data_IF_174974575061
#
_entry.id   IF_174974575061
#
_cell.length_a   1.000
_cell.length_b   1.000
_cell.length_c   1.000
_cell.angle_alpha   90.00
_cell.angle_beta   90.00
_cell.angle_gamma   90.00
#
_symmetry.space_group_name_H-M   'P 1'
#
loop_
_entity.id
_entity.type
_entity.pdbx_description
1 polymer ?
#
# COMPACT_ATOMS: atom_id res chain seq x y z
N UNK A 1 -8.71 9.25 65.50
CA UNK A 1 -7.68 9.45 64.72
C UNK A 1 -7.94 8.45 63.04
N UNK A 2 -8.78 7.43 63.34
CA UNK A 2 -8.50 7.05 61.87
C UNK A 2 -9.99 7.29 60.72
N UNK A 3 -11.15 7.85 61.85
CA UNK A 3 -11.94 8.65 60.97
C UNK A 3 -11.65 10.01 60.12
N UNK A 4 -11.03 10.22 60.58
CA UNK A 4 -10.57 11.88 60.42
C UNK A 4 -9.27 11.78 59.00
N UNK A 5 -8.64 10.66 59.10
CA UNK A 5 -7.70 10.05 57.95
C UNK A 5 -8.38 9.58 57.11
N UNK A 6 -9.68 8.87 56.99
CA UNK A 6 -10.57 7.80 56.08
C UNK A 6 -11.55 9.11 55.18
N UNK A 7 -11.57 10.03 55.89
CA UNK A 7 -12.42 11.79 55.65
C UNK A 7 -11.78 12.59 54.67
N UNK A 8 -9.80 12.41 54.77
CA UNK A 8 -9.00 12.86 54.23
C UNK A 8 -8.44 12.27 52.47
N UNK A 9 -8.89 10.85 52.60
CA UNK A 9 -8.44 10.07 51.72
C UNK A 9 -9.50 10.23 50.86
N UNK A 10 -10.83 10.61 51.53
CA UNK A 10 -12.27 10.18 50.04
C UNK A 10 -12.21 11.80 49.83
N UNK A 11 -11.82 12.75 50.29
CA UNK A 11 -11.75 14.34 50.04
C UNK A 11 -10.88 13.91 49.02
N UNK A 12 -9.77 13.89 49.21
CA UNK A 12 -8.45 14.03 48.24
C UNK A 12 -9.03 12.91 46.70
N UNK A 13 -9.34 11.57 47.07
CA UNK A 13 -9.51 11.06 45.67
C UNK A 13 -11.20 11.48 45.03
N UNK A 14 -12.05 12.46 46.01
CA UNK A 14 -12.53 13.18 45.33
C UNK A 14 -12.32 14.73 44.36
N UNK A 15 -11.14 15.21 44.88
CA UNK A 15 -10.52 16.41 44.26
C UNK A 15 -9.93 16.04 43.08
N UNK A 16 -9.35 14.31 42.83
CA UNK A 16 -8.52 13.98 41.81
C UNK A 16 -9.32 13.76 41.11
N UNK A 17 -10.47 12.67 41.09
CA UNK A 17 -11.84 12.67 40.08
C UNK A 17 -12.65 13.80 39.73
N UNK A 18 -12.47 14.80 40.45
CA UNK A 18 -12.90 16.45 39.61
C UNK A 18 -11.91 17.33 38.89
N UNK A 19 -10.80 17.15 39.33
CA UNK A 19 -9.41 17.79 38.14
C UNK A 19 -9.84 16.33 37.26
N UNK A 20 -9.87 15.69 36.83
CA UNK A 20 -9.97 14.47 35.56
C UNK A 20 -11.06 14.61 34.98
N UNK A 21 -12.45 15.09 35.57
CA UNK A 21 -13.29 15.50 35.00
C UNK A 21 -13.44 17.03 34.27
N UNK A 22 -12.89 18.08 34.94
CA UNK A 22 -12.59 19.48 34.43
C UNK A 22 -11.36 19.86 33.71
N UNK A 23 -10.59 18.62 33.59
CA UNK A 23 -9.86 18.98 32.48
C UNK A 23 -10.60 18.68 30.93
N UNK A 24 -11.08 19.92 30.46
CA UNK A 24 -12.10 20.83 29.26
C UNK A 24 -11.38 19.10 27.99
N UNK A 25 -12.07 18.32 27.44
CA UNK A 25 -11.72 17.21 27.01
C UNK A 25 -11.41 17.92 25.25
N UNK A 26 -9.93 18.61 25.38
CA UNK A 26 -9.38 19.40 24.03
C UNK A 26 -10.11 18.31 23.04
N UNK A 27 -10.41 18.62 22.53
CA UNK A 27 -10.98 18.09 21.12
C UNK A 27 -9.33 17.81 20.43
N UNK A 28 -8.72 16.58 20.87
CA UNK A 28 -7.31 16.31 20.13
C UNK A 28 -7.81 16.76 18.52
N UNK A 29 -7.10 17.28 17.99
CA UNK A 29 -7.21 18.02 17.08
C UNK A 29 -6.40 16.89 15.84
N UNK A 30 -8.10 16.45 15.23
CA UNK A 30 -7.77 15.04 14.62
C UNK A 30 -6.85 15.85 13.16
N UNK A 31 -5.42 15.73 12.81
CA UNK A 31 -4.64 16.15 12.22
C UNK A 31 -4.76 17.75 11.89
N UNK A 32 -3.81 18.51 11.02
CA UNK A 32 -4.04 19.44 10.96
C UNK A 32 -4.72 19.49 9.17
N UNK A 33 -5.37 20.21 8.94
CA UNK A 33 -5.74 20.91 7.50
C UNK A 33 -5.50 21.78 6.86
N UNK A 34 -3.81 21.50 5.73
CA UNK A 34 -3.09 22.53 4.92
C UNK A 34 -3.61 21.94 3.69
N UNK A 35 -3.82 23.10 3.10
CA UNK A 35 -4.41 22.88 1.36
C UNK A 35 -5.21 22.17 0.94
N UNK A 36 -6.53 21.83 1.57
CA UNK A 36 -7.30 21.29 1.90
C UNK A 36 -7.19 19.67 1.71
N UNK A 37 -5.89 19.57 1.85
CA UNK A 37 -5.50 18.19 2.42
C UNK A 37 -5.38 17.95 4.06
N UNK A 38 -6.01 16.49 4.35
CA UNK A 38 -5.90 16.24 5.91
C UNK A 38 -4.28 15.75 6.08
N UNK A 39 -3.56 16.34 7.19
CA UNK A 39 -1.80 15.58 7.18
C UNK A 39 -2.14 15.06 8.79
N UNK A 40 -2.00 13.85 8.96
CA UNK A 40 -1.55 13.33 9.77
C UNK A 40 -0.43 13.39 10.22
N UNK A 41 0.36 13.42 11.52
CA UNK A 41 1.50 12.85 11.83
C UNK A 41 1.51 11.36 12.31
N UNK A 42 2.78 10.92 11.64
CA UNK A 42 2.73 9.11 11.41
C UNK A 42 2.68 8.62 12.83
N UNK A 43 2.73 9.38 14.07
CA UNK A 43 2.98 8.53 15.33
C UNK A 43 1.38 8.95 16.25
N UNK A 44 0.56 9.63 15.43
CA UNK A 44 -0.76 10.17 16.15
C UNK A 44 -1.88 8.81 15.28
N UNK A 45 -1.90 7.87 16.04
CA UNK A 45 -3.25 6.72 15.82
C UNK A 45 -4.25 7.45 17.33
N UNK A 46 -5.41 8.20 16.49
CA UNK A 46 -6.59 9.06 16.68
C UNK A 46 -7.62 7.48 17.06
N UNK A 47 -7.71 6.39 16.24
CA UNK A 47 -8.76 5.77 16.16
C UNK A 47 -7.68 4.18 16.87
N UNK A 48 -8.61 3.55 17.70
CA UNK A 48 -7.71 2.24 18.24
C UNK A 48 -8.26 1.49 17.27
N UNK A 49 -7.28 0.00 17.37
CA UNK A 49 -7.30 -0.50 16.24
C UNK A 49 -8.57 -2.04 16.36
N UNK A 50 -9.36 -1.45 17.10
CA UNK A 50 -10.71 -1.84 17.66
C UNK A 50 -11.90 -1.09 17.04
N UNK A 51 -11.67 0.39 16.61
CA UNK A 51 -12.76 0.98 16.34
C UNK A 51 -12.87 0.88 14.30
N UNK A 52 -12.13 0.42 14.47
CA UNK A 52 -11.80 -0.19 12.66
C UNK A 52 -13.11 -1.50 12.35
N UNK A 53 -14.07 -0.98 11.14
CA UNK A 53 -14.88 -2.44 11.05
C UNK A 53 -14.43 -3.39 10.43
N UNK A 54 -14.84 -4.41 10.97
CA UNK A 54 -14.25 -6.19 10.72
C UNK A 54 -14.17 -5.91 9.14
N UNK A 55 -15.27 -5.94 8.18
CA UNK A 55 -15.08 -6.01 6.91
C UNK A 55 -13.58 -5.14 5.95
N UNK A 56 -13.45 -4.00 6.70
CA UNK A 56 -12.35 -2.98 6.47
C UNK A 56 -10.89 -4.02 6.88
N UNK A 57 -10.84 -4.07 8.02
CA UNK A 57 -9.77 -4.94 8.39
C UNK A 57 -9.65 -6.13 7.41
N UNK A 58 -10.52 -7.05 6.89
CA UNK A 58 -10.64 -8.30 6.14
C UNK A 58 -10.13 -7.52 4.56
N UNK A 59 -10.44 -6.50 4.14
CA UNK A 59 -10.10 -6.03 2.78
C UNK A 59 -9.02 -5.70 2.92
N UNK A 60 -8.26 -4.82 4.00
CA UNK A 60 -6.86 -4.67 3.63
C UNK A 60 -5.95 -5.99 3.93
N UNK A 61 -6.08 -6.75 4.70
CA UNK A 61 -5.33 -8.28 4.58
C UNK A 61 -5.80 -8.20 3.16
N UNK A 62 -6.76 -9.06 2.58
CA UNK A 62 -6.55 -9.41 1.09
C UNK A 62 -5.48 -8.29 0.13
N UNK A 63 -6.30 -6.98 0.16
CA UNK A 63 -5.27 -6.60 -0.60
C UNK A 63 -3.68 -6.56 -0.48
N UNK A 64 -3.65 -6.83 0.89
CA UNK A 64 -1.81 -6.89 1.21
C UNK A 64 -1.10 -8.00 0.74
N UNK A 65 -2.09 -9.26 0.74
CA UNK A 65 -1.97 -10.49 -0.28
C UNK A 65 -1.49 -10.59 -1.48
N UNK A 66 -2.57 -9.39 -1.63
CA UNK A 66 -2.31 -9.21 -3.63
C UNK A 66 -1.48 -8.29 -4.12
N UNK A 67 -1.09 -7.58 -3.64
CA UNK A 67 0.20 -6.53 -3.47
C UNK A 67 1.17 -7.45 -3.87
N UNK A 68 1.36 -7.94 -2.65
CA UNK A 68 2.56 -8.35 -2.48
C UNK A 68 2.66 -10.41 -2.20
N UNK A 69 2.49 -10.94 -2.54
CA UNK A 69 2.26 -12.29 -2.70
C UNK A 69 3.41 -12.56 -2.14
N UNK A 70 3.65 -14.07 -1.12
CA UNK A 70 4.97 -14.56 -0.56
C UNK A 70 4.96 -15.82 -1.75
N UNK A 71 5.96 -15.52 -2.79
CA UNK A 71 5.76 -16.59 -3.79
C UNK A 71 7.16 -16.74 -3.50
N UNK A 72 8.53 -16.40 -2.44
CA UNK A 72 9.31 -17.11 -2.06
C UNK A 72 8.88 -17.93 -0.70
N UNK A 73 8.38 -17.54 0.27
CA UNK A 73 7.78 -18.23 1.14
C UNK A 73 8.99 -17.60 2.41
N UNK A 74 9.37 -16.49 2.26
CA UNK A 74 9.81 -15.53 2.92
C UNK A 74 9.54 -15.16 4.38
N UNK A 75 8.23 -14.63 4.38
CA UNK A 75 7.43 -14.35 5.26
C UNK A 75 7.31 -15.32 6.43
N UNK A 76 7.31 -14.55 7.64
CA UNK A 76 7.42 -15.55 9.06
C UNK A 76 5.53 -16.24 9.19
N UNK A 77 5.88 -17.48 8.43
CA UNK A 77 4.55 -18.03 8.48
C UNK A 77 3.40 -17.78 10.17
N UNK A 78 2.26 -17.26 9.67
CA UNK A 78 1.47 -17.00 11.04
C UNK A 78 1.94 -18.19 11.77
N UNK A 79 1.67 -18.00 13.22
CA UNK A 79 1.62 -18.88 14.26
C UNK A 79 0.46 -19.64 14.58
N UNK A 80 0.66 -20.53 13.90
CA UNK A 80 -0.64 -21.80 13.85
C UNK A 80 -0.60 -22.19 15.45
N UNK A 81 -1.96 -21.67 15.89
CA UNK A 81 -2.44 -22.54 17.31
C UNK A 81 -2.69 -24.18 16.75
N UNK A 82 -2.90 -24.53 15.77
CA UNK A 82 -2.86 -25.76 15.66
C UNK A 82 -1.20 -26.71 15.50
N UNK A 83 -0.52 -26.01 16.38
CA UNK A 83 1.01 -26.80 17.20
C UNK A 83 -0.04 -27.37 18.60
N UNK A 84 -0.83 -28.69 18.46
CA UNK A 84 -1.26 -29.09 19.69
C UNK A 84 0.25 -28.77 20.29
N UNK A 85 0.40 -28.79 21.54
CA UNK A 85 1.17 -28.64 22.71
C UNK A 85 1.44 -29.88 22.34
N UNK A 86 2.71 -30.62 22.73
CA UNK A 86 3.09 -31.69 23.32
C UNK A 86 2.62 -31.56 25.19
N UNK A 87 1.99 -32.67 25.12
CA UNK A 87 0.79 -33.28 26.18
C UNK A 87 1.49 -33.19 27.28
N UNK A 88 2.98 -33.35 26.99
CA UNK A 88 4.11 -33.15 27.80
C UNK A 88 5.41 -32.20 27.62
N UNK A 89 5.49 -30.70 28.00
CA UNK A 89 6.33 -30.04 28.17
C UNK A 89 7.71 -30.72 28.19
N UNK A 90 7.78 -31.44 29.13
CA UNK A 90 9.42 -32.71 29.22
C UNK A 90 9.61 -33.40 28.35
N UNK A 91 8.85 -34.01 27.47
CA UNK A 91 8.71 -35.38 26.78
C UNK A 91 9.40 -34.96 25.29
N UNK A 92 9.38 -33.51 24.61
CA UNK A 92 10.09 -33.30 23.24
C UNK A 92 11.27 -32.44 24.09
N UNK A 93 12.78 -33.03 23.34
CA UNK A 93 13.75 -32.22 23.79
C UNK A 93 13.68 -31.04 22.85
N UNK A 94 14.20 -29.88 23.14
CA UNK A 94 14.75 -28.76 22.06
C UNK A 94 15.74 -28.98 21.20
N UNK A 95 15.28 -28.58 20.29
CA UNK A 95 15.92 -28.42 18.79
C UNK A 95 17.16 -28.72 19.26
N UNK A 96 17.82 -27.46 19.91
CA UNK A 96 19.23 -27.60 20.36
C UNK A 96 19.90 -28.49 21.34
N UNK A 97 19.13 -29.15 22.01
CA UNK A 97 19.79 -30.73 22.69
C UNK A 97 19.84 -32.27 22.11
N UNK A 98 18.58 -31.98 21.33
CA UNK A 98 18.43 -32.82 19.61
C UNK A 98 20.20 -32.63 18.83
N UNK A 99 20.58 -31.10 18.65
CA UNK A 99 21.57 -30.96 17.75
C UNK A 99 22.74 -31.26 18.48
N UNK A 100 23.02 -31.62 19.86
CA UNK A 100 23.63 -31.79 20.95
C UNK A 100 23.92 -33.28 20.93
N UNK A 101 22.69 -34.13 21.05
CA UNK A 101 22.60 -35.26 21.50
C UNK A 101 23.38 -35.88 19.76
N UNK A 102 22.85 -35.55 18.97
CA UNK A 102 23.21 -35.73 17.75
C UNK A 102 24.73 -35.64 17.28
N UNK A 103 25.69 -34.56 17.69
CA UNK A 103 27.01 -34.08 18.10
C UNK A 103 27.80 -35.17 18.78
N UNK A 104 27.11 -35.61 19.59
CA UNK A 104 28.12 -36.61 20.44
C UNK A 104 27.17 -37.92 20.35
N UNK A 105 26.81 -38.64 19.50
CA UNK A 105 26.35 -39.37 18.74
C UNK A 105 25.22 -40.58 19.48
N UNK A 106 24.58 -39.54 19.87
CA UNK A 106 23.30 -39.98 21.00
C UNK A 106 22.01 -40.14 20.23
N UNK A 107 22.06 -39.88 19.02
CA UNK A 107 20.96 -39.69 18.53
C UNK A 107 21.24 -39.53 16.53
N UNK A 108 20.92 -40.42 16.22
CA UNK A 108 21.14 -40.83 14.64
C UNK A 108 19.87 -39.73 13.80
N UNK A 109 20.60 -38.92 12.97
CA UNK A 109 19.69 -38.31 11.83
C UNK A 109 18.81 -39.53 11.41
N UNK A 110 17.70 -39.42 11.70
CA UNK A 110 16.22 -39.91 10.91
C UNK A 110 16.88 -40.71 9.57
N UNK A 111 17.48 -41.81 9.13
CA UNK A 111 17.67 -41.27 7.19
C UNK A 111 16.39 -41.38 6.66
N UNK A 112 16.15 -40.42 5.81
CA UNK A 112 14.90 -40.21 5.14
C UNK A 112 14.64 -41.88 4.26
N UNK A 113 13.83 -42.15 4.56
CA UNK A 113 13.35 -43.57 3.62
C UNK A 113 13.39 -42.83 2.15
N UNK A 114 14.01 -43.42 1.30
CA UNK A 114 14.65 -43.42 -0.03
C UNK A 114 12.87 -43.33 -0.49
N UNK A 115 12.15 -42.53 -0.91
CA UNK A 115 10.55 -42.38 -1.74
C UNK A 115 11.17 -43.49 -3.32
N UNK A 116 9.98 -44.69 -3.28
CA UNK A 116 10.38 -44.92 -4.33
C UNK A 116 10.38 -44.26 -5.70
N UNK A 117 10.95 -44.59 -6.46
CA UNK A 117 11.10 -43.90 -7.64
C UNK A 117 9.55 -43.78 -8.66
N UNK A 118 9.07 -42.99 -8.52
CA UNK A 118 7.42 -42.67 -9.41
C UNK A 118 8.20 -43.14 -11.06
N UNK A 119 8.22 -44.18 -11.63
CA UNK A 119 8.73 -44.79 -12.89
C UNK A 119 7.06 -44.23 -13.44
N UNK A 120 7.49 -43.33 -14.57
CA UNK A 120 6.38 -42.72 -15.34
C UNK A 120 6.61 -43.52 -16.86
N UNK A 121 5.33 -44.03 -17.27
CA UNK A 121 5.07 -44.68 -18.64
C UNK A 121 5.68 -43.81 -19.59
N UNK A 122 7.45 -44.16 -20.23
CA UNK A 122 8.35 -43.84 -21.16
C UNK A 122 9.32 -42.78 -21.08
N UNK A 123 9.91 -42.68 -19.43
CA UNK A 123 10.77 -42.36 -19.24
C UNK A 123 11.99 -43.52 -18.87
N UNK A 124 12.04 -44.49 -19.16
CA UNK A 124 13.16 -45.82 -18.30
C UNK A 124 13.48 -46.52 -19.48
N UNK A 125 12.87 -46.19 -20.82
CA UNK A 125 13.75 -47.34 -21.60
C UNK A 125 15.39 -47.39 -21.68
N UNK A 126 15.65 -46.44 -20.84
CA UNK A 126 17.32 -45.86 -21.40
C UNK A 126 18.14 -46.75 -20.49
N UNK A 127 18.14 -47.18 -19.01
CA UNK A 127 19.01 -48.13 -18.62
C UNK A 127 18.88 -49.59 -17.98
N UNK A 128 17.59 -50.19 -19.10
CA UNK A 128 17.25 -51.37 -18.41
C UNK A 128 17.94 -52.47 -19.06
N UNK A 129 18.85 -52.21 -18.24
CA UNK A 129 20.16 -53.80 -18.54
C UNK A 129 19.60 -54.69 -18.48
N UNK A 130 18.88 -55.44 -17.58
CA UNK A 130 18.72 -56.33 -17.08
C UNK A 130 17.51 -57.28 -17.95
N UNK A 131 17.12 -56.41 -19.12
CA UNK A 131 16.29 -57.35 -20.23
C UNK A 131 16.94 -57.79 -21.10
N UNK A 132 18.54 -57.07 -21.63
CA UNK A 132 19.29 -57.44 -22.44
C UNK A 132 20.27 -59.29 -22.03
N UNK A 133 20.23 -58.87 -20.86
CA UNK A 133 20.53 -60.72 -20.52
C UNK A 133 19.94 -61.90 -20.39
N UNK A 134 18.52 -61.56 -21.04
CA UNK A 134 17.18 -62.46 -21.28
C UNK A 134 17.05 -62.64 -22.82
N UNK A 135 17.69 -62.33 -23.36
CA UNK A 135 17.85 -63.13 -25.11
C UNK A 135 16.80 -62.55 -25.87
N UNK A 136 15.74 -61.91 -25.45
CA UNK A 136 14.74 -60.44 -26.32
C UNK A 136 15.59 -59.38 -26.99
N UNK A 137 15.52 -60.04 -28.04
CA UNK A 137 16.52 -59.43 -29.48
C UNK A 137 16.98 -57.82 -29.13
N UNK A 138 18.33 -57.50 -29.12
CA UNK A 138 19.03 -56.25 -29.75
C UNK A 138 18.28 -55.36 -29.22
N UNK A 139 19.27 -54.57 -28.19
CA UNK A 139 19.17 -53.33 -28.08
C UNK A 139 19.93 -52.77 -29.50
N UNK A 140 19.46 -52.42 -30.36
CA UNK A 140 20.23 -51.41 -31.66
C UNK A 140 20.85 -50.36 -30.39
N UNK A 141 21.84 -50.58 -29.59
CA UNK A 141 23.39 -49.40 -29.57
C UNK A 141 23.51 -49.33 -30.91
N UNK A 142 23.18 -48.11 -31.27
CA UNK A 142 23.97 -48.17 -32.94
C UNK A 142 25.72 -47.76 -32.31
N UNK A 143 26.06 -48.68 -32.91
CA UNK A 143 27.31 -49.08 -32.85
C UNK A 143 28.50 -48.23 -33.64
N UNK A 144 28.93 -46.77 -33.10
CA UNK A 144 29.23 -46.15 -33.89
C UNK A 144 28.67 -45.09 -34.64
N UNK A 145 28.37 -43.78 -33.55
CA UNK A 145 28.83 -42.59 -35.07
C UNK A 145 29.70 -42.31 -34.28
N UNK A 146 30.77 -42.58 -34.75
CA UNK A 146 32.19 -41.68 -34.89
C UNK A 146 32.31 -41.51 -36.63
N UNK A 147 31.64 -41.32 -36.60
CA UNK A 147 31.27 -40.32 -38.05
C UNK A 147 31.91 -38.92 -37.52
N UNK A 148 32.56 -38.17 -38.39
CA UNK A 148 33.34 -37.35 -38.42
C UNK A 148 32.72 -36.09 -38.80
N UNK A 149 31.52 -36.36 -39.58
CA UNK A 149 30.41 -35.64 -40.32
C UNK A 149 29.60 -35.54 -38.75
N UNK A 150 28.82 -35.78 -38.58
CA UNK A 150 28.25 -35.97 -36.75
C UNK A 150 29.07 -34.99 -35.82
N UNK A 151 30.36 -34.94 -35.34
CA UNK A 151 31.26 -34.11 -34.85
C UNK A 151 31.29 -32.73 -35.52
N UNK A 152 31.16 -32.89 -36.68
CA UNK A 152 31.24 -31.42 -37.70
C UNK A 152 30.10 -30.99 -37.33
N UNK A 153 28.97 -31.87 -37.68
CA UNK A 153 27.37 -30.97 -37.56
C UNK A 153 27.29 -30.57 -36.09
N UNK A 154 27.37 -31.49 -35.43
CA UNK A 154 27.38 -31.04 -33.50
C UNK A 154 28.58 -29.51 -33.77
N UNK A 155 29.60 -29.73 -33.77
CA UNK A 155 30.54 -28.31 -33.49
C UNK A 155 29.86 -27.24 -34.90
N UNK A 156 28.92 -27.36 -35.86
CA UNK A 156 28.46 -26.61 -36.40
C UNK A 156 27.56 -25.74 -35.78
N UNK A 157 26.41 -26.95 -34.83
CA UNK A 157 25.27 -26.67 -34.74
C UNK A 157 25.63 -25.51 -32.98
N UNK A 158 26.49 -26.03 -32.72
CA UNK A 158 27.33 -25.63 -31.31
C UNK A 158 27.71 -23.35 -31.75
N UNK A 159 28.40 -23.73 -33.19
CA UNK A 159 28.86 -22.38 -33.23
C UNK A 159 27.72 -21.29 -33.80
N UNK A 160 26.83 -22.31 -34.36
CA UNK A 160 25.39 -21.06 -35.05
C UNK A 160 24.89 -20.72 -33.06
N UNK A 161 24.70 -21.58 -32.25
CA UNK A 161 24.32 -21.63 -30.61
C UNK A 161 24.98 -20.01 -30.77
N UNK A 162 26.47 -20.73 -30.09
CA UNK A 162 27.41 -19.31 -29.79
C UNK A 162 27.00 -18.06 -30.43
N UNK A 163 27.11 -18.02 -31.78
CA UNK A 163 26.71 -16.79 -32.58
C UNK A 163 25.61 -16.14 -32.40
N UNK A 164 24.49 -16.80 -32.17
CA UNK A 164 23.01 -16.04 -32.11
C UNK A 164 23.06 -15.75 -30.13
N UNK A 165 23.58 -16.56 -29.16
CA UNK A 165 23.64 -15.96 -28.36
C UNK A 165 24.45 -14.66 -28.11
N UNK A 166 25.50 -14.68 -28.73
CA UNK A 166 26.48 -13.57 -28.75
C UNK A 166 25.86 -12.39 -29.64
N UNK A 167 24.98 -12.48 -30.64
CA UNK A 167 24.20 -11.43 -31.52
C UNK A 167 22.79 -10.60 -30.21
N UNK A 168 22.80 -12.00 -29.54
CA UNK A 168 21.28 -11.67 -29.02
C UNK A 168 21.86 -10.53 -27.81
N UNK A 169 23.16 -11.17 -27.11
CA UNK A 169 24.03 -10.65 -26.10
C UNK A 169 24.15 -9.10 -26.43
N UNK A 170 24.51 -8.84 -27.59
CA UNK A 170 24.96 -7.43 -28.00
C UNK A 170 23.73 -6.95 -28.28
N UNK A 171 22.42 -7.01 -28.65
CA UNK A 171 21.24 -6.54 -28.92
C UNK A 171 20.71 -6.09 -27.80
N UNK A 172 20.88 -6.90 -26.51
CA UNK A 172 21.05 -6.46 -25.66
C UNK A 172 21.68 -5.46 -24.65
N UNK A 173 22.91 -5.76 -24.45
CA UNK A 173 23.58 -4.63 -24.48
C UNK A 173 24.32 -3.01 -25.27
N UNK A 174 23.07 -2.82 -26.26
CA UNK A 174 23.52 -2.10 -27.27
C UNK A 174 22.64 -0.63 -26.42
N UNK A 175 21.82 -0.84 -25.67
CA UNK A 175 21.22 0.50 -24.79
C UNK A 175 21.99 0.48 -23.30
N UNK A 176 23.18 -0.33 -22.57
CA UNK A 176 23.65 0.21 -21.42
C UNK A 176 24.79 0.29 -21.74
N UNK A 177 24.19 1.19 -20.78
CA UNK A 177 25.88 2.12 -20.66
C UNK A 177 26.80 1.90 -19.39
N UNK A 178 27.49 1.66 -19.38
CA UNK A 178 29.09 1.55 -18.56
C UNK A 178 28.34 2.21 -17.23
N UNK A 179 28.49 1.57 -15.59
CA UNK A 179 28.50 2.22 -14.77
C UNK A 179 29.31 4.02 -14.58
N UNK A 180 30.51 3.53 -15.26
CA UNK A 180 31.52 4.82 -15.78
C UNK A 180 31.07 5.75 -16.02
N UNK A 181 30.75 5.27 -17.48
CA UNK A 181 29.77 6.09 -18.36
C UNK A 181 28.54 7.29 -18.04
N UNK A 182 27.57 6.38 -17.47
CA UNK A 182 26.62 6.79 -16.86
C UNK A 182 26.90 8.02 -15.75
N UNK A 183 27.65 7.47 -14.66
CA UNK A 183 28.55 8.79 -13.66
C UNK A 183 29.04 9.66 -14.18
N UNK A 184 29.60 9.88 -15.39
CA UNK A 184 30.10 10.84 -16.09
C UNK A 184 28.72 11.63 -17.10
N UNK A 185 27.91 10.99 -17.73
CA UNK A 185 27.15 11.53 -18.29
C UNK A 185 25.89 12.60 -16.89
N UNK A 186 25.70 11.74 -16.08
CA UNK A 186 25.30 12.60 -14.79
C UNK A 186 25.69 13.66 -14.42
N UNK A 187 26.99 13.73 -14.20
CA UNK A 187 27.66 14.95 -13.84
C UNK A 187 27.74 15.63 -14.87
N UNK A 188 28.11 15.41 -15.97
CA UNK A 188 27.50 16.51 -17.21
C UNK A 188 26.03 17.47 -17.39
N UNK A 189 25.27 16.16 -16.99
CA UNK A 189 23.90 16.49 -16.66
C UNK A 189 23.37 17.77 -15.54
N UNK A 190 24.47 17.44 -14.41
CA UNK A 190 24.01 18.08 -13.63
C UNK A 190 25.35 19.64 -13.97
N UNK A 191 26.45 19.49 -14.45
CA UNK A 191 27.02 20.56 -14.85
C UNK A 191 26.44 21.65 -15.65
N UNK A 192 25.72 21.23 -17.05
CA UNK A 192 24.50 21.70 -17.77
C UNK A 192 23.64 22.65 -17.10
N UNK A 193 22.75 21.70 -15.77
CA UNK A 193 21.79 22.31 -15.31
C UNK A 193 22.42 23.34 -14.53
N UNK A 194 23.23 23.45 -13.83
CA UNK A 194 23.73 24.37 -13.18
C UNK A 194 24.37 25.76 -13.49
N UNK A 195 24.52 25.81 -15.05
CA UNK A 195 24.91 26.54 -15.95
C UNK A 195 23.60 27.47 -16.72
N UNK A 196 22.69 26.72 -16.34
CA UNK A 196 21.34 27.20 -17.22
C UNK A 196 20.81 27.67 -16.15
N UNK A 197 20.67 27.16 -14.86
CA UNK A 197 19.67 27.97 -13.58
C UNK A 197 20.74 28.94 -13.52
N UNK A 198 21.90 29.20 -13.73
CA UNK A 198 23.05 30.70 -13.50
C UNK A 198 22.81 31.92 -14.32
N UNK A 199 22.28 30.96 -15.98
CA UNK A 199 22.00 31.94 -16.92
C UNK A 199 20.30 32.13 -16.81
N UNK A 200 19.73 31.46 -16.38
CA UNK A 200 17.82 31.71 -16.17
C UNK A 200 17.97 32.73 -14.73
N UNK A 201 18.59 32.68 -13.99
CA UNK A 201 18.51 33.62 -12.39
C UNK A 201 19.14 35.58 -13.12
N UNK A 202 20.30 34.69 -14.13
CA UNK A 202 21.00 35.79 -14.63
C UNK A 202 19.68 37.38 -15.72
N UNK A 203 18.99 36.11 -16.46
CA UNK A 203 17.93 36.92 -17.27
C UNK A 203 17.24 37.49 -16.15
N UNK A 204 16.29 36.83 -15.57
CA UNK A 204 15.42 37.21 -14.08
C UNK A 204 16.31 38.81 -13.60
N UNK A 205 17.05 38.77 -13.16
CA UNK A 205 18.09 40.01 -12.35
C UNK A 205 18.13 40.77 -13.58
N UNK A 206 17.93 40.99 -14.87
CA UNK A 206 17.52 42.16 -16.22
C UNK A 206 16.64 42.15 -15.78
N UNK A 207 15.74 41.22 -16.19
CA UNK A 207 14.09 41.77 -16.13
C UNK A 207 13.95 42.92 -14.93
N UNK A 208 14.09 42.17 -13.70
CA UNK A 208 13.66 42.97 -12.53
C UNK A 208 14.06 44.32 -12.58
N UNK A 209 15.82 44.39 -12.55
CA UNK A 209 16.34 45.66 -12.54
C UNK A 209 16.03 46.61 -13.49
N UNK A 210 15.13 46.09 -14.58
CA UNK A 210 15.02 47.22 -16.38
C UNK A 210 13.28 47.63 -15.13
N UNK A 211 12.70 46.72 -14.73
CA UNK A 211 11.15 46.68 -14.02
C UNK A 211 11.65 48.05 -13.11
N UNK A 212 12.54 47.52 -11.75
CA UNK A 212 12.62 48.15 -10.47
C UNK A 212 14.04 48.88 -10.45
N UNK A 213 14.84 49.64 -11.23
CA UNK A 213 15.89 50.54 -11.21
C UNK A 213 16.20 50.87 -10.10
N UNK A 214 15.64 51.49 -8.76
CA UNK A 214 15.92 52.18 -7.75
C UNK A 214 15.82 50.58 -6.40
N UNK A 215 15.68 49.37 -6.97
CA UNK A 215 15.93 48.45 -6.01
C UNK A 215 17.95 48.09 -5.75
N UNK A 216 17.69 47.89 -4.40
CA UNK A 216 18.91 47.49 -3.89
C UNK A 216 19.25 46.00 -3.99
N UNK A 217 20.60 45.88 -3.96
CA UNK A 217 21.12 44.65 -4.50
C UNK A 217 20.42 43.45 -3.61
N UNK A 218 20.62 43.46 -2.87
CA UNK A 218 19.50 42.62 -1.59
C UNK A 218 18.21 42.28 -2.23
N UNK A 219 17.37 43.10 -2.28
CA UNK A 219 16.19 43.61 -2.99
C UNK A 219 16.00 42.33 -3.94
N UNK A 220 16.89 42.94 -5.36
CA UNK A 220 17.17 42.22 -6.36
C UNK A 220 17.52 40.59 -6.52
N UNK A 221 18.24 40.50 -5.79
CA UNK A 221 18.60 39.26 -5.21
C UNK A 221 17.65 37.99 -4.07
N UNK A 222 16.93 38.86 -3.48
CA UNK A 222 15.62 38.15 -2.54
C UNK A 222 14.87 37.98 -4.12
N UNK A 223 14.05 39.01 -4.55
CA UNK A 223 12.95 38.75 -5.81
C UNK A 223 13.29 38.01 -7.07
N UNK A 224 15.02 37.78 -7.49
CA UNK A 224 14.92 36.88 -8.63
C UNK A 224 15.31 35.65 -8.02
N UNK A 225 15.40 35.15 -6.69
CA UNK A 225 15.63 34.11 -5.69
C UNK A 225 13.73 33.51 -6.18
N UNK A 226 12.84 34.21 -5.68
CA UNK A 226 11.72 33.94 -5.46
C UNK A 226 10.93 33.90 -6.73
N UNK A 227 11.08 34.69 -7.71
CA UNK A 227 10.72 34.42 -9.36
C UNK A 227 11.49 32.94 -9.90
N UNK A 228 12.57 33.08 -9.60
CA UNK A 228 13.24 31.27 -10.02
C UNK A 228 12.75 30.00 -9.22
N UNK A 229 12.29 30.11 -8.27
CA UNK A 229 11.70 29.13 -7.26
C UNK A 229 10.34 29.08 -8.04
N UNK A 230 9.54 30.16 -7.55
CA UNK A 230 8.19 29.93 -8.57
C UNK A 230 8.26 29.51 -10.24
N UNK A 231 8.85 29.78 -10.90
CA UNK A 231 9.39 29.57 -12.02
C UNK A 231 9.69 27.50 -12.08
N UNK A 232 10.30 27.35 -11.11
CA UNK A 232 10.64 25.85 -11.00
C UNK A 232 9.36 25.12 -10.57
N UNK A 233 8.57 25.78 -9.51
CA UNK A 233 7.26 24.82 -8.98
C UNK A 233 6.19 24.85 -10.13
N UNK A 234 6.01 26.12 -11.29
CA UNK A 234 5.10 26.03 -12.37
C UNK A 234 5.68 24.92 -13.32
N UNK A 235 6.63 24.58 -13.54
CA UNK A 235 7.08 23.55 -14.63
C UNK A 235 6.88 22.38 -13.55
N UNK A 236 7.35 22.04 -12.58
CA UNK A 236 7.05 20.94 -11.51
C UNK A 236 5.65 20.39 -11.79
N UNK A 237 5.06 21.17 -11.33
CA UNK A 237 3.04 21.28 -11.33
C UNK A 237 2.41 21.07 -12.93
N UNK A 238 3.25 21.21 -13.91
CA UNK A 238 2.92 20.89 -15.37
C UNK A 238 3.07 19.56 -15.55
N UNK A 239 4.80 19.13 -15.25
CA UNK A 239 4.78 17.92 -14.89
C UNK A 239 3.90 16.09 -14.65
N UNK A 240 3.61 17.25 -13.26
CA UNK A 240 2.53 16.13 -12.27
C UNK A 240 0.97 15.82 -12.97
N UNK A 241 0.44 17.15 -13.77
CA UNK A 241 -0.43 17.21 -14.06
C UNK A 241 -0.39 16.88 -15.51
N UNK A 242 -0.42 15.70 -15.90
CA UNK A 242 -0.42 15.19 -17.68
C UNK A 242 -2.36 15.41 -17.41
N UNK A 243 -2.42 15.96 -18.66
CA UNK A 243 -4.20 16.69 -18.68
C UNK A 243 -4.32 15.54 -19.14
N UNK A 244 -4.03 14.60 -19.60
CA UNK A 244 -5.07 13.15 -20.08
C UNK A 244 -5.18 11.91 -19.00
N UNK A 245 -4.00 12.22 -17.97
CA UNK A 245 -4.18 11.19 -17.08
C UNK A 245 -4.11 11.50 -15.38
N UNK A 246 -5.18 12.53 -15.09
CA UNK A 246 -5.48 13.17 -13.89
C UNK A 246 -6.80 11.69 -13.73
N UNK A 247 -6.14 10.92 -12.42
CA UNK A 247 -7.32 10.16 -11.47
C UNK A 247 -7.85 11.06 -11.26
N UNK A 248 -8.74 11.80 -11.67
CA UNK A 248 -9.99 12.17 -10.91
C UNK A 248 -10.66 11.48 -10.85
N UNK A 249 -11.42 10.57 -10.64
CA UNK A 249 -12.23 9.41 -10.65
C UNK A 249 -13.65 10.44 -10.76
N UNK A 250 -13.95 9.70 -11.86
CA UNK A 250 -15.36 10.66 -12.45
C UNK A 250 -16.26 10.13 -11.02
N UNK A 251 -16.49 11.48 -10.29
CA UNK A 251 -17.43 11.28 -8.91
C UNK A 251 -19.02 11.15 -8.71
N UNK A 252 -19.34 11.34 -10.18
CA UNK A 252 -20.60 10.79 -10.54
C UNK A 252 -21.07 9.56 -10.86
N UNK A 253 -19.94 8.77 -11.14
CA UNK A 253 -20.15 7.19 -11.54
C UNK A 253 -20.32 6.38 -10.35
N UNK A 254 -19.21 6.83 -9.43
CA UNK A 254 -18.98 6.19 -8.01
C UNK A 254 -19.92 6.32 -7.12
N UNK A 255 -20.53 7.86 -7.00
CA UNK A 255 -21.31 7.79 -5.84
C UNK A 255 -22.63 7.40 -6.27
N UNK A 256 -23.51 6.29 -6.74
CA UNK A 256 -24.94 6.73 -6.65
C UNK A 256 -25.38 7.28 -5.66
N UNK A 257 -26.43 8.63 -6.42
CA UNK A 257 -26.58 9.05 -5.13
C UNK A 257 -28.18 8.83 -4.66
N UNK A 258 -28.58 8.37 -3.50
CA UNK A 258 -30.05 8.06 -3.52
C UNK A 258 -30.19 8.90 -2.22
N UNK A 259 -31.20 9.84 -3.58
CA UNK A 259 -32.26 10.50 -2.60
C UNK A 259 -33.33 10.24 -2.52
N UNK A 260 -33.51 10.61 -1.29
CA UNK A 260 -35.18 10.50 -0.74
C UNK A 260 -36.00 11.98 -0.52
N UNK A 261 -37.40 12.07 -0.33
CA UNK A 261 -37.95 13.26 -0.12
C UNK A 261 -38.91 12.86 0.91
N UNK A 262 -38.66 13.44 2.20
CA UNK A 262 -39.30 13.56 3.21
C UNK A 262 -40.05 14.70 3.61
N UNK A 263 -41.42 14.38 3.34
CA UNK A 263 -42.46 15.34 3.42
C UNK A 263 -43.53 15.30 5.44
N UNK A 264 -42.79 17.07 5.68
CA UNK A 264 -43.37 17.37 7.00
C UNK A 264 -44.28 18.48 7.00
N UNK A 265 -45.56 18.46 7.86
CA UNK A 265 -45.59 19.92 8.43
C UNK A 265 -44.87 20.40 9.88
N UNK A 266 -44.61 21.58 9.70
CA UNK A 266 -43.80 22.16 10.78
C UNK A 266 -45.44 22.91 11.92
N UNK A 267 -46.50 22.84 11.25
CA UNK A 267 -47.30 23.42 11.54
C UNK A 267 -47.80 22.12 12.74
N UNK A 268 -49.15 22.87 13.77
CA UNK A 268 -50.16 22.24 14.73
C UNK A 268 -51.40 21.97 13.85
N UNK A 269 -52.00 20.93 13.83
CA UNK A 269 -53.59 20.90 13.49
C UNK A 269 -54.24 21.61 14.28
N UNK A 270 -54.96 22.54 14.05
CA UNK A 270 -55.53 23.13 14.77
C UNK A 270 -57.15 23.38 14.19
N UNK A 271 -58.19 24.41 14.76
CA UNK A 271 -59.46 24.39 14.28
C UNK A 271 -59.02 26.19 13.78
N UNK A 272 -58.91 26.47 12.51
CA UNK A 272 -59.63 27.74 11.70
C UNK A 272 -60.76 28.69 12.21
N UNK A 273 -59.86 30.02 12.03
CA UNK A 273 -61.36 30.77 12.31
C UNK A 273 -62.59 30.46 11.26
N UNK A 274 -62.70 30.33 10.42
CA UNK A 274 -63.36 30.00 9.87
C UNK A 274 -64.39 28.37 10.17
N UNK A 275 -64.15 28.05 11.18
CA UNK A 275 -64.47 26.70 11.86
C UNK A 275 -64.07 25.51 11.13
N UNK A 276 -63.34 25.82 10.28
CA UNK A 276 -62.82 23.87 9.57
C UNK A 276 -61.36 23.93 10.45
N UNK A 277 -61.10 22.55 10.69
CA UNK A 277 -59.46 22.05 11.01
C UNK A 277 -58.40 22.13 9.95
N UNK A 278 -57.53 22.52 10.12
CA UNK A 278 -56.28 22.45 9.13
C UNK A 278 -54.95 22.62 9.57
N UNK A 279 -53.87 21.81 8.97
CA UNK A 279 -52.86 22.62 9.02
C UNK A 279 -52.51 23.70 9.47
N UNK A 280 -51.42 24.61 10.83
CA UNK A 280 -51.31 25.58 10.53
C UNK A 280 -50.28 26.10 9.61
N UNK A 281 -49.81 25.42 9.34
CA UNK A 281 -48.31 25.41 8.27
C UNK A 281 -49.20 25.56 6.70
N UNK A 282 -49.94 25.24 6.05
CA UNK A 282 -50.50 25.12 5.11
C UNK A 282 -51.62 25.17 4.40
N UNK A 283 -52.72 25.31 5.79
CA UNK A 283 -53.68 25.62 5.89
C UNK A 283 -54.96 24.27 5.05
N UNK A 284 -53.96 23.41 4.85
CA UNK A 284 -54.21 22.07 4.19
C UNK A 284 -55.78 21.22 5.35
N UNK A 285 -57.05 21.12 5.04
CA UNK A 285 -58.21 20.32 5.89
C UNK A 285 -57.98 19.17 5.97
N UNK A 286 -56.75 18.36 5.46
CA UNK A 286 -56.96 16.92 5.47
C UNK A 286 -55.99 16.59 6.27
N UNK A 287 -55.84 15.77 7.27
CA UNK A 287 -54.97 15.67 8.48
C UNK A 287 -53.84 14.37 7.88
N UNK A 288 -54.13 14.11 6.76
CA UNK A 288 -53.20 12.95 5.97
C UNK A 288 -52.62 13.28 5.14
N UNK A 289 -52.79 14.97 4.63
CA UNK A 289 -52.49 15.63 3.60
C UNK A 289 -50.73 15.45 3.65
N UNK A 290 -50.05 14.88 2.74
CA UNK A 290 -48.32 14.60 2.40
C UNK A 290 -48.10 16.13 3.41
N UNK A 291 -46.70 16.43 3.77
CA UNK A 291 -46.04 17.34 4.76
C UNK A 291 -45.55 19.17 3.91
N UNK A 292 -46.16 20.05 3.96
CA UNK A 292 -45.50 21.24 2.99
C UNK A 292 -44.28 21.43 2.88
N UNK A 293 -43.87 20.65 3.66
CA UNK A 293 -42.08 21.24 3.90
C UNK A 293 -41.21 19.74 3.13
N UNK A 294 -40.57 20.14 2.33
CA UNK A 294 -39.84 18.88 1.49
C UNK A 294 -38.10 19.23 2.25
N UNK A 295 -37.64 17.82 3.05
CA UNK A 295 -36.84 17.88 2.92
C UNK A 295 -35.88 16.81 2.09
N UNK A 296 -34.62 17.19 1.51
CA UNK A 296 -34.28 16.28 0.59
C UNK A 296 -32.99 15.41 1.27
N UNK A 297 -33.29 14.21 2.14
CA UNK A 297 -32.39 13.46 2.31
C UNK A 297 -31.03 12.57 1.58
N UNK A 298 -29.72 12.70 1.31
CA UNK A 298 -28.97 11.81 0.58
C UNK A 298 -28.74 10.81 1.74
N UNK A 299 -29.15 9.50 1.94
CA UNK A 299 -28.58 8.55 2.58
C UNK A 299 -27.04 8.08 2.39
N UNK A 300 -26.62 8.57 1.25
CA UNK A 300 -25.51 8.38 1.10
C UNK A 300 -24.06 9.26 2.49
N UNK A 301 -25.12 10.67 2.51
CA UNK A 301 -24.15 11.85 2.66
C UNK A 301 -24.06 11.52 4.24
N UNK A 302 -23.09 11.12 4.70
CA UNK A 302 -22.83 11.38 6.03
C UNK A 302 -23.12 12.43 6.72
N UNK A 303 -24.07 12.37 7.57
CA UNK A 303 -24.41 14.10 8.13
C UNK A 303 -24.04 14.02 9.51
N UNK A 304 -22.63 14.96 9.66
CA UNK A 304 -21.77 14.94 10.91
C UNK A 304 -22.75 15.23 11.92
N UNK A 305 -23.91 15.15 12.49
CA UNK A 305 -24.70 15.85 13.29
C UNK A 305 -24.03 14.75 14.99
N UNK A 306 -23.33 15.69 15.14
CA UNK A 306 -23.00 15.29 16.60
C UNK A 306 -24.07 15.01 17.28
N UNK A 307 -24.02 13.73 18.23
CA UNK A 307 -24.85 12.98 19.35
C UNK A 307 -24.94 14.82 20.57
N UNK A 308 -25.85 15.58 20.61
CA UNK A 308 -25.47 16.43 21.84
C UNK A 308 -26.93 15.76 22.31
N UNK A 309 -26.77 14.69 23.35
CA UNK A 309 -27.62 14.49 24.37
C UNK A 309 -27.29 15.56 25.61
#
# INVERSE_FOLDING_TARGET
MFIKEAYERRQKQGEGEQEILSTEQKIHKIGSIKNNKVNYDKDEQFFSKEDIPQKALQIKQFIQTFVDPDILGLRKKQWNYSVSVPKNPLSEETHERKLVKIKLGLLDHPIPKEKPNKIYVGTETRDNYQLAKKGSDKWNISVETNSVDFQKNLMNQTQKAKNHSKAKEKEIIKNYLKPIEHQIQLQQNLRSQKVNEKDFRAQIRQEYLIKNPAASQQATDGAVFRLAYEAHLSKNQQQIQDKNYTFMPDMSKTLKHNLEFKYYHNGVWQKLKDGSEGWSCCMNSTYDSPGCIKIKLDKNRWDYSSFTH
#
